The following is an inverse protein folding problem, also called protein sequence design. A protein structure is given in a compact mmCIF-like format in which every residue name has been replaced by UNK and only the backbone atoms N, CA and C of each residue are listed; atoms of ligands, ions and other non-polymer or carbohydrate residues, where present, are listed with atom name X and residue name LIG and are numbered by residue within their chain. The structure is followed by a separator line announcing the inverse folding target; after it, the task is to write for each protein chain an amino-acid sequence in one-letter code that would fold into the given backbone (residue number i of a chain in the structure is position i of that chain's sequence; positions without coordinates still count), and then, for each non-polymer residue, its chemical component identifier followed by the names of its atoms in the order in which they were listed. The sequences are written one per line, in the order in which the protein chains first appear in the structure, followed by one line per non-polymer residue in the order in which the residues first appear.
data_IF_005025882352
#
_entry.id   IF_005025882352
#
_cell.length_a   1.000
_cell.length_b   1.000
_cell.length_c   1.000
_cell.angle_alpha   90.00
_cell.angle_beta   90.00
_cell.angle_gamma   90.00
#
_symmetry.space_group_name_H-M   'P 1'
#
loop_
_entity.id
_entity.type
_entity.pdbx_description
1 polymer ?
#
# COMPACT_ATOMS: atom_id res chain seq x y z
N UNK A 1 -10.57 53.31 51.42
CA UNK A 1 -11.03 52.46 51.43
C UNK A 1 -11.89 51.85 51.16
N UNK A 2 -11.84 50.97 50.50
CA UNK A 2 -12.65 49.25 49.72
C UNK A 2 -11.90 48.87 48.77
N UNK A 3 -11.67 47.39 48.93
CA UNK A 3 -11.05 46.89 48.37
C UNK A 3 -11.33 46.07 46.67
N UNK A 4 -10.18 46.70 45.74
CA UNK A 4 -10.17 45.66 44.21
C UNK A 4 -10.44 44.00 44.44
N UNK A 5 -10.85 43.36 44.43
CA UNK A 5 -11.30 41.96 44.40
C UNK A 5 -10.59 41.65 42.76
N UNK A 6 -9.31 40.71 42.47
CA UNK A 6 -8.99 40.24 41.66
C UNK A 6 -9.75 38.79 41.22
N UNK A 7 -10.25 39.00 40.50
CA UNK A 7 -11.13 37.48 40.19
C UNK A 7 -10.08 36.97 39.14
N UNK A 8 -9.15 35.81 39.34
CA UNK A 8 -8.61 34.91 39.19
C UNK A 8 -9.33 33.99 38.01
N UNK A 9 -9.42 33.78 36.86
CA UNK A 9 -10.13 33.11 35.79
C UNK A 9 -9.04 32.25 35.93
N UNK A 10 -9.37 30.96 36.04
CA UNK A 10 -8.93 29.45 35.99
C UNK A 10 -9.27 28.95 34.53
N UNK A 11 -8.59 29.80 33.41
CA UNK A 11 -8.64 28.50 32.31
C UNK A 11 -8.39 27.45 32.37
N UNK A 12 -9.48 26.37 32.56
CA UNK A 12 -9.37 24.69 32.90
C UNK A 12 -8.81 24.69 30.90
N UNK A 13 -7.60 24.61 30.29
CA UNK A 13 -7.46 23.74 29.15
C UNK A 13 -7.29 22.43 29.29
N UNK A 14 -8.73 22.04 28.57
CA UNK A 14 -8.93 21.06 29.01
C UNK A 14 -8.14 20.15 27.44
N UNK A 15 -6.55 20.10 27.33
CA UNK A 15 -6.18 19.05 26.18
C UNK A 15 -7.14 18.10 25.79
N UNK A 16 -7.73 17.88 24.69
CA UNK A 16 -8.05 16.91 24.17
C UNK A 16 -7.12 15.95 23.93
N UNK A 17 -6.64 14.57 24.76
CA UNK A 17 -5.70 13.83 24.15
C UNK A 17 -6.34 12.96 23.54
N UNK A 18 -6.43 12.94 22.12
CA UNK A 18 -6.74 12.52 21.05
C UNK A 18 -6.08 11.36 21.30
N UNK A 19 -7.01 10.48 21.68
CA UNK A 19 -6.88 8.88 22.15
C UNK A 19 -7.25 8.17 20.12
N UNK A 20 -5.89 8.30 19.54
CA UNK A 20 -6.03 7.49 18.25
C UNK A 20 -5.87 5.93 19.29
N UNK A 21 -7.07 5.39 18.81
CA UNK A 21 -7.16 3.91 19.15
C UNK A 21 -6.18 2.74 18.39
N UNK A 22 -5.75 2.09 19.14
CA UNK A 22 -4.69 1.06 18.44
C UNK A 22 -5.76 -0.17 18.07
N UNK A 23 -5.23 -0.17 17.04
CA UNK A 23 -6.15 -1.65 15.99
C UNK A 23 -5.35 -2.26 17.21
N UNK A 24 -6.55 -2.97 17.79
CA UNK A 24 -6.31 -4.37 18.36
C UNK A 24 -6.65 -5.85 17.93
N UNK A 25 -7.15 -7.11 18.75
CA UNK A 25 -7.48 -7.83 18.57
C UNK A 25 -8.82 -7.86 17.84
N UNK A 26 -9.92 -6.96 18.32
CA UNK A 26 -11.19 -6.42 17.84
C UNK A 26 -11.09 -5.83 16.18
N UNK A 27 -10.70 -4.90 15.77
CA UNK A 27 -10.44 -4.89 14.65
C UNK A 27 -9.58 -5.57 13.62
N UNK A 28 -9.09 -6.71 13.97
CA UNK A 28 -8.48 -7.77 13.08
C UNK A 28 -9.14 -8.91 12.97
N UNK A 29 -10.37 -9.11 13.73
CA UNK A 29 -11.97 -9.53 13.75
C UNK A 29 -12.71 -9.27 12.70
N UNK A 30 -12.89 -7.99 13.04
CA UNK A 30 -13.40 -7.14 12.20
C UNK A 30 -13.00 -7.13 10.71
N UNK A 31 -12.21 -7.22 10.27
CA UNK A 31 -11.44 -6.94 8.92
C UNK A 31 -11.52 -8.49 8.15
N UNK A 32 -11.20 -9.44 9.42
CA UNK A 32 -11.55 -10.86 9.14
C UNK A 32 -12.80 -10.94 8.59
N UNK A 33 -13.92 -10.86 9.47
CA UNK A 33 -15.13 -10.95 8.37
C UNK A 33 -15.62 -10.40 7.42
N UNK A 34 -15.10 -9.19 7.62
CA UNK A 34 -15.13 -8.75 6.27
C UNK A 34 -14.82 -8.88 5.03
N UNK A 35 -13.57 -9.11 4.81
CA UNK A 35 -12.82 -9.67 4.00
C UNK A 35 -13.54 -11.07 3.46
N UNK A 36 -14.35 -11.71 4.68
CA UNK A 36 -14.75 -13.22 4.26
C UNK A 36 -16.15 -13.03 3.78
N UNK A 37 -17.04 -11.74 3.90
CA UNK A 37 -17.81 -11.50 3.32
C UNK A 37 -18.07 -10.90 1.70
N UNK A 38 -16.70 -10.67 2.00
CA UNK A 38 -16.71 -9.64 0.39
C UNK A 38 -16.76 -11.22 -0.69
N UNK A 39 -15.44 -12.44 -0.11
CA UNK A 39 -16.09 -13.66 -0.73
C UNK A 39 -17.20 -14.02 -1.28
N UNK A 40 -18.10 -14.29 -0.20
CA UNK A 40 -19.37 -14.47 -0.33
C UNK A 40 -20.56 -14.05 -0.83
N UNK A 41 -20.55 -12.39 -0.84
CA UNK A 41 -21.66 -11.49 -1.77
C UNK A 41 -21.34 -12.08 -3.32
N UNK A 42 -22.54 -11.49 -3.93
CA UNK A 42 -22.52 -11.78 -5.46
C UNK A 42 -23.10 -10.49 -6.16
N UNK A 43 -23.90 -9.21 -5.50
CA UNK A 43 -23.23 -8.32 -6.08
C UNK A 43 -22.37 -7.40 -5.99
N UNK A 44 -22.11 -6.83 -7.21
CA UNK A 44 -20.98 -5.70 -6.80
C UNK A 44 -20.89 -4.62 -5.66
N UNK A 45 -22.44 -4.01 -6.17
CA UNK A 45 -22.48 -3.14 -5.11
C UNK A 45 -22.31 -3.48 -3.80
N UNK A 46 -22.92 -4.67 -3.25
CA UNK A 46 -22.72 -4.89 -1.89
C UNK A 46 -20.49 -5.32 -1.55
N UNK A 47 -20.31 -5.97 -2.70
CA UNK A 47 -18.52 -5.81 -2.61
C UNK A 47 -18.37 -4.42 -2.31
N UNK A 48 -18.57 -3.46 -2.84
CA UNK A 48 -17.98 -2.07 -2.97
C UNK A 48 -18.71 -1.25 -1.70
N UNK A 49 -19.58 -1.60 -1.27
CA UNK A 49 -19.97 -1.35 0.50
C UNK A 49 -19.56 -1.81 1.75
N UNK A 50 -19.33 -3.04 1.58
CA UNK A 50 -18.43 -4.24 1.86
C UNK A 50 -16.74 -3.77 1.97
N UNK A 51 -16.23 -3.31 0.96
CA UNK A 51 -15.15 -2.80 0.79
C UNK A 51 -14.96 -1.42 1.36
N UNK A 52 -15.95 -0.76 1.41
CA UNK A 52 -15.75 1.23 1.91
C UNK A 52 -16.00 1.15 3.21
N UNK A 53 -16.14 -0.36 4.23
CA UNK A 53 -16.11 -0.63 5.40
C UNK A 53 -14.83 -1.54 5.58
N UNK A 54 -13.88 -1.41 4.69
CA UNK A 54 -12.38 -2.15 4.81
C UNK A 54 -11.74 -0.56 4.47
N UNK A 55 -11.92 0.19 3.97
CA UNK A 55 -11.09 1.32 3.69
C UNK A 55 -11.34 1.94 4.46
N UNK A 56 -12.81 2.19 5.36
CA UNK A 56 -12.69 3.26 6.52
C UNK A 56 -11.77 2.47 7.44
N UNK A 57 -11.40 1.43 7.85
CA UNK A 57 -10.68 0.80 9.02
C UNK A 57 -9.21 0.96 8.77
N UNK A 58 -8.97 1.00 7.55
CA UNK A 58 -7.54 0.78 7.04
C UNK A 58 -7.14 1.79 7.00
N UNK A 59 -7.94 2.99 6.74
CA UNK A 59 -7.70 4.50 6.60
C UNK A 59 -7.74 5.03 8.19
N UNK A 60 -8.08 4.71 9.29
CA UNK A 60 -8.04 4.89 10.53
C UNK A 60 -6.55 4.14 11.02
N UNK A 61 -6.57 3.22 10.56
CA UNK A 61 -5.36 2.34 11.43
C UNK A 61 -3.85 3.01 10.31
N UNK A 62 -4.23 3.24 8.94
CA UNK A 62 -2.88 3.95 9.02
C UNK A 62 -2.62 4.92 9.12
N UNK A 63 -3.25 5.93 9.41
CA UNK A 63 -3.05 7.55 10.53
C UNK A 63 -2.73 7.40 11.69
N UNK A 64 -2.61 6.29 12.18
CA UNK A 64 -2.99 5.75 13.75
C UNK A 64 -1.09 5.98 14.38
N UNK A 65 -0.71 5.89 15.11
CA UNK A 65 0.52 5.59 15.48
C UNK A 65 0.71 3.67 15.73
N UNK A 66 -0.30 3.16 15.57
CA UNK A 66 0.36 1.98 15.63
C UNK A 66 0.21 1.24 14.41
N UNK A 67 0.72 1.76 12.99
CA UNK A 67 0.04 1.49 12.14
C UNK A 67 1.94 1.01 11.53
N UNK A 68 3.12 1.34 12.91
CA UNK A 68 4.40 0.91 12.61
C UNK A 68 4.30 -0.16 13.68
N UNK A 69 3.91 -0.18 14.53
CA UNK A 69 4.15 -1.11 16.19
C UNK A 69 2.97 -2.00 16.12
N UNK A 70 2.04 -2.27 15.15
CA UNK A 70 1.30 -3.36 14.80
C UNK A 70 1.38 -3.99 13.91
N UNK A 71 0.90 -5.06 13.39
CA UNK A 71 1.00 -6.02 12.50
C UNK A 71 -0.50 -6.85 11.97
N UNK A 72 -1.29 -6.99 11.36
CA UNK A 72 -2.43 -7.97 11.13
C UNK A 72 -2.10 -9.08 10.61
N UNK A 73 -1.90 -10.05 11.76
CA UNK A 73 -1.99 -11.39 11.51
C UNK A 73 -3.15 -12.56 10.62
N UNK A 74 -2.96 -13.53 10.17
CA UNK A 74 -3.60 -14.16 9.52
C UNK A 74 -4.81 -13.61 8.32
N UNK A 75 -5.14 -12.20 8.42
CA UNK A 75 -5.18 -11.73 7.34
C UNK A 75 -5.65 -12.23 5.95
N UNK A 76 -5.98 -13.36 5.40
CA UNK A 76 -5.95 -13.77 4.06
C UNK A 76 -5.80 -12.97 3.07
N UNK A 77 -6.80 -12.13 2.89
CA UNK A 77 -7.02 -10.95 1.63
C UNK A 77 -6.22 -9.75 1.98
N UNK A 78 -5.82 -9.69 2.86
CA UNK A 78 -5.10 -8.27 3.09
C UNK A 78 -3.09 -8.51 2.76
N UNK A 79 -2.68 -8.08 1.90
CA UNK A 79 -1.12 -8.05 1.59
C UNK A 79 -0.85 -6.94 2.68
N UNK A 80 0.09 -7.23 3.33
CA UNK A 80 0.71 -5.84 4.08
C UNK A 80 2.21 -6.59 4.36
N UNK A 81 3.44 -5.20 4.32
CA UNK A 81 4.49 -5.73 4.26
C UNK A 81 5.18 -4.14 4.55
N UNK A 82 6.30 -3.95 5.89
CA UNK A 82 7.00 -3.24 6.18
C UNK A 82 8.47 -3.23 5.93
N UNK A 83 8.92 -2.05 5.69
CA UNK A 83 10.41 -2.09 5.47
C UNK A 83 11.31 -2.55 7.10
N UNK A 84 12.51 -2.86 6.91
CA UNK A 84 13.03 -3.32 7.88
C UNK A 84 13.28 -1.96 8.86
N UNK A 85 13.07 -0.81 8.01
CA UNK A 85 13.44 0.61 9.51
C UNK A 85 11.90 1.06 9.60
N UNK A 86 11.15 0.61 9.50
CA UNK A 86 9.63 0.95 9.43
C UNK A 86 9.73 2.48 9.48
N UNK A 87 10.36 2.95 7.92
CA UNK A 87 10.04 3.89 7.29
C UNK A 87 8.92 3.57 6.39
N UNK A 88 8.63 2.70 5.80
CA UNK A 88 7.53 2.90 4.85
C UNK A 88 6.33 1.09 4.88
N UNK A 89 5.50 1.34 5.05
CA UNK A 89 4.38 0.11 5.15
C UNK A 89 3.69 0.31 4.16
N UNK A 90 3.22 -0.83 3.23
CA UNK A 90 2.40 -0.81 2.23
C UNK A 90 1.14 -1.79 2.39
N UNK A 91 -0.59 -1.44 2.60
CA UNK A 91 -1.49 -2.10 2.48
C UNK A 91 -1.99 -2.44 1.69
N UNK A 92 -2.20 -3.49 0.78
CA UNK A 92 -2.75 -3.79 -0.32
C UNK A 92 -3.99 -5.09 -0.37
N UNK A 93 -4.66 -4.77 -1.40
CA UNK A 93 -5.93 -5.97 -1.22
C UNK A 93 -6.47 -5.57 -2.69
N UNK A 94 -7.43 -6.40 -3.20
CA UNK A 94 -7.93 -6.89 -4.73
C UNK A 94 -9.60 -7.38 -4.11
N UNK A 95 -10.65 -6.15 -5.16
CA UNK A 95 -11.81 -7.06 -5.08
C UNK A 95 -11.89 -7.58 -6.46
N UNK A 96 -12.85 -8.82 -6.53
CA UNK A 96 -13.30 -8.94 -7.84
C UNK A 96 -14.27 -8.59 -8.15
N UNK A 97 -14.40 -7.44 -9.43
CA UNK A 97 -16.38 -6.95 -9.82
C UNK A 97 -16.43 -7.63 -10.62
N UNK A 98 -17.71 -8.20 -11.21
CA UNK A 98 -17.80 -8.53 -12.51
C UNK A 98 -17.70 -7.83 -14.15
N UNK A 99 -17.92 -7.63 -14.33
CA UNK A 99 -17.76 -6.69 -15.68
C UNK A 99 -16.60 -5.90 -16.03
N UNK A 100 -15.87 -5.39 -14.83
CA UNK A 100 -14.54 -4.81 -15.03
C UNK A 100 -13.68 -5.31 -14.31
N UNK A 101 -13.63 -7.00 -14.21
CA UNK A 101 -12.34 -7.82 -13.76
C UNK A 101 -11.80 -7.28 -12.13
N UNK A 102 -11.96 -6.50 -11.81
CA UNK A 102 -11.42 -6.01 -10.25
C UNK A 102 -11.16 -4.77 -10.24
N UNK A 103 -10.40 -3.95 -9.16
CA UNK A 103 -9.87 -3.65 -8.54
C UNK A 103 -8.67 -2.98 -7.39
N UNK A 104 -7.66 -2.73 -7.51
CA UNK A 104 -7.21 -2.88 -6.66
C UNK A 104 -6.89 -1.58 -5.31
N UNK A 105 -6.84 -1.85 -4.10
CA UNK A 105 -6.50 -0.92 -2.94
C UNK A 105 -5.08 -0.87 -2.74
N UNK A 106 -4.57 0.27 -2.23
CA UNK A 106 -3.27 0.13 -1.94
C UNK A 106 -3.36 1.63 -0.96
N UNK A 107 -2.59 1.21 0.57
CA UNK A 107 -2.19 2.03 1.13
C UNK A 107 -0.87 2.58 1.73
N UNK A 108 0.01 3.39 0.85
CA UNK A 108 1.23 3.53 1.19
C UNK A 108 1.44 4.55 2.24
N UNK A 109 1.88 4.24 3.45
CA UNK A 109 2.19 4.75 4.75
C UNK A 109 3.65 5.07 5.12
N UNK A 110 3.79 6.67 4.59
CA UNK A 110 5.48 7.27 5.51
C UNK A 110 5.77 6.99 6.37
N UNK A 111 6.46 6.94 7.45
CA UNK A 111 6.79 7.33 8.53
C UNK A 111 7.28 8.89 8.64
N UNK A 112 7.16 9.47 8.86
CA UNK A 112 7.60 11.06 8.89
C UNK A 112 8.41 11.15 10.06
N UNK A 113 8.01 10.51 11.42
CA UNK A 113 8.70 10.69 12.41
C UNK A 113 7.92 11.49 13.47
N UNK A 114 6.90 12.39 13.09
CA UNK A 114 5.75 13.09 13.44
C UNK A 114 4.60 12.39 13.35
N UNK A 115 3.93 12.45 12.27
CA UNK A 115 2.41 11.91 11.77
C UNK A 115 2.96 11.11 10.43
N UNK A 116 2.19 10.14 9.92
CA UNK A 116 2.03 9.05 8.71
C UNK A 116 1.52 9.98 7.92
N UNK A 117 2.49 9.62 6.86
CA UNK A 117 2.07 10.79 5.21
C UNK A 117 1.44 9.60 4.80
N UNK A 118 0.26 9.16 4.40
CA UNK A 118 -0.81 8.06 3.55
C UNK A 118 -1.08 8.52 2.37
N UNK A 119 -1.08 7.67 1.66
CA UNK A 119 -1.51 7.68 0.35
C UNK A 119 -2.15 6.99 0.09
N UNK A 120 -3.58 7.28 -0.39
CA UNK A 120 -4.60 6.00 -0.37
C UNK A 120 -5.01 5.81 -2.17
N UNK A 121 -4.50 4.98 -2.76
CA UNK A 121 -4.57 4.44 -4.55
C UNK A 121 -5.22 3.72 -4.35
N UNK A 122 -6.35 3.58 -5.60
CA UNK A 122 -7.35 2.92 -5.82
C UNK A 122 -7.08 2.55 -7.64
N UNK A 123 -7.21 1.23 -8.34
CA UNK A 123 -6.97 1.37 -9.64
C UNK A 123 -7.67 0.21 -10.17
N UNK A 124 -8.48 0.20 -11.80
CA UNK A 124 -9.62 -0.89 -12.03
C UNK A 124 -8.36 -1.90 -12.60
N UNK A 125 -8.60 -3.16 -12.44
CA UNK A 125 -7.80 -3.68 -13.54
C UNK A 125 -7.49 -3.73 -15.07
N UNK A 126 -6.23 -3.68 -15.59
CA UNK A 126 -6.20 -3.36 -17.06
C UNK A 126 -5.28 -4.12 -17.46
N UNK A 127 -6.03 -4.70 -18.50
CA UNK A 127 -5.56 -5.45 -19.34
C UNK A 127 -3.93 -4.83 -20.06
N UNK A 128 -3.94 -3.84 -20.10
CA UNK A 128 -2.71 -2.94 -21.03
C UNK A 128 -1.65 -3.02 -19.39
N UNK A 129 -0.60 -3.59 -19.97
CA UNK A 129 0.49 -3.75 -19.35
C UNK A 129 1.27 -2.13 -18.68
N UNK A 130 1.90 -1.88 -17.31
CA UNK A 130 2.35 -0.43 -17.55
C UNK A 130 3.35 -0.10 -17.78
N UNK A 131 3.40 1.45 -18.53
CA UNK A 131 4.06 1.36 -19.15
C UNK A 131 5.64 1.06 -18.38
N UNK A 132 6.69 0.78 -19.62
CA UNK A 132 8.31 0.39 -18.69
C UNK A 132 9.32 1.36 -18.58
N UNK A 133 8.82 2.29 -19.25
CA UNK A 133 9.64 4.11 -19.33
C UNK A 133 8.76 5.07 -19.14
N UNK A 134 8.05 4.85 -18.18
CA UNK A 134 7.28 5.61 -17.47
C UNK A 134 7.04 6.06 -16.40
N UNK A 135 7.44 7.46 -15.73
CA UNK A 135 7.14 7.32 -14.18
C UNK A 135 5.44 7.22 -13.86
N UNK A 136 5.14 6.84 -12.92
CA UNK A 136 3.22 7.18 -11.82
C UNK A 136 3.68 7.46 -10.84
N UNK A 137 2.70 8.09 -10.74
CA UNK A 137 2.18 9.19 -9.09
C UNK A 137 1.07 8.68 -8.67
N UNK A 138 0.38 8.90 -7.58
CA UNK A 138 -0.68 8.55 -6.70
C UNK A 138 -2.15 8.73 -8.13
N UNK A 139 -1.92 9.78 -8.63
CA UNK A 139 -2.93 9.75 -9.28
C UNK A 139 -3.49 8.98 -10.68
N UNK A 140 -2.21 8.31 -11.51
CA UNK A 140 -2.20 7.48 -12.31
C UNK A 140 -1.87 6.01 -11.77
N UNK A 141 -1.55 5.69 -10.72
CA UNK A 141 -1.53 4.47 -10.24
C UNK A 141 -1.90 3.20 -11.16
N UNK A 142 -0.89 2.45 -11.50
CA UNK A 142 -1.57 1.06 -12.62
C UNK A 142 -2.31 -0.17 -11.62
N UNK A 143 -1.88 -0.09 -10.59
CA UNK A 143 -2.56 -0.93 -9.65
C UNK A 143 -1.50 -2.43 -9.49
N UNK A 144 -1.45 -2.57 -8.51
CA UNK A 144 -0.61 -4.18 -7.91
C UNK A 144 -0.90 -3.70 -6.42
N UNK A 145 -1.04 -5.67 -6.56
CA UNK A 145 -0.61 -6.08 -4.73
C UNK A 145 0.99 -6.36 -4.68
N UNK A 146 1.18 -5.76 -3.73
CA UNK A 146 2.72 -5.80 -3.50
C UNK A 146 3.15 -6.22 -1.60
N UNK A 147 3.83 -7.62 -2.33
CA UNK A 147 4.19 -8.61 -1.37
C UNK A 147 5.67 -8.81 -0.94
N UNK A 148 6.55 -8.28 -1.52
CA UNK A 148 7.91 -7.98 -0.53
C UNK A 148 8.78 -6.18 -0.88
N UNK A 149 9.34 -5.83 -0.44
CA UNK A 149 10.22 -4.65 -0.69
C UNK A 149 11.04 -4.72 0.01
N UNK A 150 12.65 -3.70 -0.67
CA UNK A 150 14.21 -3.91 -0.20
C UNK A 150 14.18 -2.12 -0.12
N UNK A 151 14.49 -1.72 1.20
CA UNK A 151 15.03 -0.30 1.01
C UNK A 151 16.66 0.02 0.44
N UNK A 152 17.07 0.97 -0.44
CA UNK A 152 17.91 1.28 -0.88
C UNK A 152 18.29 3.02 -0.68
N UNK A 153 19.53 3.59 -0.86
CA UNK A 153 19.47 4.46 -0.70
C UNK A 153 19.95 5.40 1.10
N UNK A 154 19.69 6.45 0.99
CA UNK A 154 19.67 7.34 2.79
C UNK A 154 18.72 8.51 1.58
N UNK A 155 18.67 9.04 3.16
CA UNK A 155 18.18 10.94 2.97
C UNK A 155 17.52 10.89 2.05
N UNK A 156 17.71 11.90 1.19
CA UNK A 156 16.50 12.12 -0.49
C UNK A 156 16.76 11.45 -1.01
N UNK A 157 17.90 10.68 -1.43
CA UNK A 157 17.88 9.87 -2.61
C UNK A 157 17.81 8.20 -1.92
N UNK A 158 16.72 8.32 -0.72
CA UNK A 158 15.71 7.05 -0.34
C UNK A 158 14.55 6.51 -1.07
N UNK A 159 14.98 5.13 -2.01
CA UNK A 159 14.20 4.79 -2.26
C UNK A 159 13.78 3.41 -2.18
N UNK A 160 13.01 2.34 -2.37
CA UNK A 160 12.23 0.97 -1.60
C UNK A 160 11.80 0.50 -3.34
N UNK A 161 12.32 -0.51 -3.95
CA UNK A 161 12.75 -1.65 -4.84
C UNK A 161 11.48 -2.57 -3.88
N UNK A 162 10.00 -2.24 -4.66
CA UNK A 162 8.76 -3.08 -4.80
C UNK A 162 8.63 -4.48 -5.38
N UNK A 163 8.15 -5.42 -4.67
CA UNK A 163 7.67 -6.66 -5.70
C UNK A 163 6.17 -6.48 -5.86
N UNK A 164 5.86 -6.74 -6.77
CA UNK A 164 4.23 -6.29 -6.74
C UNK A 164 3.29 -7.60 -7.88
N UNK A 165 2.58 -7.87 -7.67
CA UNK A 165 1.43 -8.75 -8.40
C UNK A 165 0.44 -7.69 -9.11
N UNK A 166 0.32 -7.80 -10.81
CA UNK A 166 -0.89 -7.73 -10.98
C UNK A 166 -1.15 -8.22 -12.10
N UNK A 167 -2.72 -8.91 -11.33
CA UNK A 167 -3.77 -10.02 -11.71
C UNK A 167 -4.38 -9.99 -13.10
N UNK A 168 -4.00 -8.37 -13.62
CA UNK A 168 -4.75 -8.30 -15.21
C UNK A 168 -5.93 -8.54 -15.35
N UNK A 169 -6.11 -9.33 -15.82
CA UNK A 169 -7.11 -10.69 -16.15
C UNK A 169 -7.18 -11.73 -15.60
N UNK A 170 -8.41 -12.93 -16.04
CA UNK A 170 -8.69 -14.39 -15.46
C UNK A 170 -6.93 -14.96 -15.98
N UNK A 171 -6.76 -14.65 -17.54
CA UNK A 171 -6.04 -15.30 -18.03
C UNK A 171 -4.62 -15.14 -18.32
N UNK A 172 -4.21 -13.81 -18.19
CA UNK A 172 -3.02 -12.94 -17.82
C UNK A 172 -2.56 -12.43 -16.19
N UNK A 173 -1.15 -12.91 -15.59
CA UNK A 173 -1.19 -12.10 -14.73
C UNK A 173 0.12 -12.04 -14.68
N UNK A 174 0.58 -10.54 -13.88
CA UNK A 174 1.78 -9.60 -13.94
C UNK A 174 2.67 -10.12 -12.61
N UNK A 175 3.99 -10.25 -12.85
CA UNK A 175 5.08 -9.60 -11.57
C UNK A 175 5.57 -8.40 -12.41
N UNK A 176 5.71 -7.37 -11.19
CA UNK A 176 6.36 -6.00 -10.91
C UNK A 176 7.06 -5.91 -10.24
N UNK A 177 8.54 -5.71 -10.62
CA UNK A 177 9.54 -5.06 -10.45
C UNK A 177 9.49 -3.28 -10.19
N UNK A 178 8.99 -2.43 -9.63
CA UNK A 178 9.22 -0.94 -9.38
C UNK A 178 10.03 -0.31 -8.31
N UNK A 179 10.77 0.24 -8.43
CA UNK A 179 11.12 1.50 -7.82
C UNK A 179 10.24 2.39 -7.28
N UNK A 180 10.04 3.19 -6.25
CA UNK A 180 9.49 3.88 -5.31
C UNK A 180 10.09 5.55 -4.82
N UNK A 181 9.62 6.11 -4.71
CA UNK A 181 10.20 7.43 -4.42
C UNK A 181 9.11 8.28 -3.39
N UNK A 182 9.42 9.27 -2.28
CA UNK A 182 8.87 10.18 -2.27
C UNK A 182 9.29 11.84 -2.74
N UNK A 183 8.69 12.37 -3.14
CA UNK A 183 9.40 13.23 -3.78
C UNK A 183 9.87 14.58 -2.93
N UNK A 184 10.31 15.92 -3.03
CA UNK A 184 10.53 17.06 -1.95
C UNK A 184 9.55 17.19 -1.59
N UNK A 185 8.35 17.56 -2.20
CA UNK A 185 6.72 18.32 -1.82
C UNK A 185 6.17 17.43 -1.45
N UNK A 186 6.61 15.63 -1.17
CA UNK A 186 6.34 14.66 -0.52
C UNK A 186 5.28 14.27 -1.63
N UNK A 187 5.25 13.95 -2.63
CA UNK A 187 4.44 13.02 -3.54
C UNK A 187 4.95 11.64 -3.82
N UNK A 188 4.54 10.60 -3.69
CA UNK A 188 4.67 9.23 -4.50
C UNK A 188 4.98 8.98 -5.94
N UNK A 189 6.31 9.00 -6.31
CA UNK A 189 6.27 8.85 -7.46
C UNK A 189 7.04 7.27 -7.38
N UNK A 190 6.47 6.57 -8.36
CA UNK A 190 6.99 5.27 -9.40
C UNK A 190 7.58 5.23 -10.29
N UNK A 191 8.70 4.47 -10.53
CA UNK A 191 9.61 4.23 -11.96
C UNK A 191 10.59 5.28 -11.97
N UNK A 192 11.85 4.37 -11.72
CA UNK A 192 13.23 4.79 -11.28
C UNK A 192 14.16 4.81 -12.46
N UNK A 193 15.06 4.75 -13.18
CA UNK A 193 15.78 4.79 -14.50
C UNK A 193 16.85 4.37 -13.60
N UNK A 194 17.06 2.95 -13.27
CA UNK A 194 17.74 1.92 -12.67
C UNK A 194 17.44 0.37 -13.42
N UNK A 195 16.92 -0.01 -13.66
CA UNK A 195 17.04 -1.18 -14.52
C UNK A 195 17.76 -1.02 -15.84
N UNK A 196 18.71 -1.71 -16.03
CA UNK A 196 19.91 -1.29 -17.53
C UNK A 196 19.96 -3.27 -17.90
N UNK A 197 19.97 -2.87 -18.84
CA UNK A 197 20.12 -4.57 -19.82
C UNK A 197 20.85 -3.75 -21.46
N UNK A 198 22.05 -3.99 -21.33
CA UNK A 198 23.15 -3.36 -22.00
C UNK A 198 22.76 -2.12 -21.79
N UNK A 199 22.17 -1.10 -22.83
CA UNK A 199 21.95 0.31 -23.59
C UNK A 199 20.38 0.58 -23.15
N UNK A 200 19.52 -0.43 -22.61
CA UNK A 200 18.21 -0.23 -22.33
C UNK A 200 18.49 0.31 -20.88
N UNK A 201 17.96 1.34 -20.60
CA UNK A 201 17.43 1.62 -19.36
C UNK A 201 15.85 1.72 -18.98
N UNK A 202 15.06 0.99 -18.43
CA UNK A 202 13.49 1.45 -17.59
C UNK A 202 13.61 1.61 -16.33
N UNK A 203 12.32 2.26 -16.06
CA UNK A 203 12.20 2.11 -14.76
C UNK A 203 11.46 1.55 -14.02
N UNK A 204 10.42 -0.04 -14.55
CA UNK A 204 10.33 -1.67 -13.86
C UNK A 204 10.52 -2.41 -14.93
N UNK A 205 10.49 -3.70 -14.40
CA UNK A 205 10.95 -5.00 -15.16
C UNK A 205 9.79 -5.22 -14.74
N UNK A 206 8.55 -5.64 -15.67
CA UNK A 206 7.29 -7.09 -16.37
C UNK A 206 7.69 -8.10 -16.13
N UNK A 207 7.03 -9.00 -15.57
CA UNK A 207 7.19 -10.64 -16.23
C UNK A 207 5.67 -11.42 -16.14
N UNK A 208 5.08 -11.16 -17.51
CA UNK A 208 4.08 -11.52 -17.63
C UNK A 208 3.75 -12.94 -18.53
N UNK A 209 2.99 -13.50 -17.71
CA UNK A 209 2.41 -14.75 -18.02
C UNK A 209 0.95 -15.68 -18.05
N UNK A 210 0.76 -16.52 -18.39
CA UNK A 210 -0.82 -17.30 -17.87
C UNK A 210 -0.85 -17.16 -16.48
N UNK A 211 -2.12 -16.91 -15.81
CA UNK A 211 -2.66 -16.78 -14.66
C UNK A 211 -2.66 -18.49 -14.27
N UNK A 212 -2.06 -19.69 -15.17
CA UNK A 212 -2.44 -20.72 -14.47
C UNK A 212 -0.74 -20.87 -14.51
N UNK A 213 0.02 -20.72 -14.63
CA UNK A 213 1.95 -20.94 -14.42
C UNK A 213 1.95 -20.19 -12.68
N UNK A 214 2.86 -21.06 -12.36
CA UNK A 214 3.13 -20.58 -11.52
C UNK A 214 4.94 -20.00 -11.19
N UNK A 215 4.68 -18.63 -11.63
CA UNK A 215 6.14 -17.94 -11.45
C UNK A 215 6.95 -17.21 -9.89
N UNK A 216 8.28 -18.02 -9.81
CA UNK A 216 8.77 -17.31 -8.88
C UNK A 216 9.56 -15.50 -9.46
N UNK A 217 9.12 -14.58 -8.23
CA UNK A 217 9.82 -13.35 -8.01
C UNK A 217 10.13 -13.26 -6.69
N UNK A 218 11.28 -12.99 -6.23
CA UNK A 218 11.83 -12.54 -4.77
C UNK A 218 12.86 -11.93 -4.61
N UNK A 219 13.05 -11.40 -3.60
CA UNK A 219 14.49 -10.97 -3.08
C UNK A 219 15.09 -12.60 -2.73
N UNK A 220 16.11 -12.50 -2.99
CA UNK A 220 17.36 -13.47 -2.67
C UNK A 220 18.26 -13.33 -1.57
N UNK A 221 18.39 -11.88 -1.65
CA UNK A 221 19.40 -10.67 -0.69
C UNK A 221 18.76 -9.67 -0.94
N UNK A 222 19.36 -8.64 -0.17
CA UNK A 222 19.14 -7.12 -0.07
C UNK A 222 19.42 -6.32 -1.78
N UNK A 223 20.46 -7.19 -2.40
CA UNK A 223 20.71 -6.75 -3.91
C UNK A 223 20.80 -7.90 -4.54
N UNK A 224 20.06 -8.66 -4.53
CA UNK A 224 19.67 -9.32 -5.58
C UNK A 224 18.08 -10.40 -5.60
N UNK A 225 18.03 -9.65 -6.60
CA UNK A 225 16.01 -10.63 -6.92
C UNK A 225 16.48 -11.39 -7.86
N UNK A 226 15.97 -12.57 -7.81
CA UNK A 226 15.61 -13.94 -8.43
C UNK A 226 14.30 -14.17 -9.33
N UNK A 227 14.07 -14.29 -10.20
CA UNK A 227 12.74 -14.73 -10.71
C UNK A 227 13.03 -16.06 -12.17
N UNK A 228 11.87 -16.53 -12.49
CA UNK A 228 11.99 -17.45 -13.08
C UNK A 228 11.84 -17.30 -14.62
N UNK A 229 12.87 -18.02 -15.81
CA UNK A 229 13.31 -17.86 -17.21
C UNK A 229 11.68 -17.98 -17.54
N UNK A 230 10.87 -16.85 -18.57
CA UNK A 230 9.81 -16.79 -19.06
C UNK A 230 10.04 -17.44 -20.24
N UNK A 231 9.94 -19.08 -20.71
CA UNK A 231 10.31 -19.33 -22.22
C UNK A 231 8.40 -18.75 -23.02
N UNK A 232 8.78 -18.18 -23.95
CA UNK A 232 7.26 -18.13 -24.81
C UNK A 232 6.35 -19.27 -25.07
#
# INVERSE_FOLDING_TARGET
MKRKLFSIVFILIVTATCRFALAGPDTQFILEKLFTRLTLVRQDNDRLRINDSICAIIDSYARSDSAFNHTFEGLRYLGQITSRKSQLKIITWNIALGESGGKYFCYFIHNTGKENQVYRLESDYDNEAPLVNRQYTEADWYGALYYDLRQYGKGDQQHWVLLGLDLANPEITRKIIDVISISPEGNIIFGKDIFRNGKTVRNRVLLEYSSKAVVTLRFNTDKLIVFDHLVP
#
